data_IF_938635788574
#
_entry.id   IF_938635788574
#
_cell.length_a   1.000
_cell.length_b   1.000
_cell.length_c   1.000
_cell.angle_alpha   90.00
_cell.angle_beta   90.00
_cell.angle_gamma   90.00
#
_symmetry.space_group_name_H-M   'P 1'
#
loop_
_entity.id
_entity.type
_entity.pdbx_description
1 polymer ?
#
# COMPACT_ATOMS: atom_id res chain seq x y z
N UNK A 1 -0.98 -10.92 20.77
CA UNK A 1 -1.57 -10.60 19.20
C UNK A 1 -1.66 -9.13 18.82
N UNK A 2 -0.32 -9.43 18.05
CA UNK A 2 0.23 -7.76 17.13
C UNK A 2 -1.23 -8.00 16.55
N UNK A 3 -2.50 -6.76 16.91
CA UNK A 3 -3.13 -6.63 15.74
C UNK A 3 -2.63 -5.21 14.98
N UNK A 4 -2.71 -5.61 13.43
CA UNK A 4 -2.57 -4.99 12.60
C UNK A 4 -3.72 -3.56 12.55
N UNK A 5 -3.20 -2.67 12.26
CA UNK A 5 -3.90 -1.11 12.32
C UNK A 5 -4.04 -1.47 10.95
N UNK A 6 -5.44 -1.05 10.53
CA UNK A 6 -5.53 -0.53 9.38
C UNK A 6 -5.37 0.35 8.95
N UNK A 7 -5.11 1.57 7.51
CA UNK A 7 -4.64 2.44 7.15
C UNK A 7 -5.85 3.64 7.50
N UNK A 8 -6.97 2.82 7.61
CA UNK A 8 -8.57 4.02 7.99
C UNK A 8 -7.99 4.25 9.34
N UNK A 9 -8.01 3.34 10.45
CA UNK A 9 -7.88 3.09 11.62
C UNK A 9 -6.34 4.29 12.09
N UNK A 10 -5.63 4.10 11.06
CA UNK A 10 -4.16 5.25 10.80
C UNK A 10 -4.93 6.36 10.58
N UNK A 11 -5.37 6.56 9.84
CA UNK A 11 -5.61 7.86 9.44
C UNK A 11 -6.85 8.35 10.39
N UNK A 12 -7.65 7.77 11.42
CA UNK A 12 -8.68 8.44 12.22
C UNK A 12 -7.74 8.58 12.98
N UNK A 13 -6.95 7.67 14.12
CA UNK A 13 -5.61 7.84 14.72
C UNK A 13 -4.70 9.29 14.74
N UNK A 14 -4.27 9.63 13.51
CA UNK A 14 -3.51 10.95 13.58
C UNK A 14 -4.82 11.85 13.37
N UNK A 15 -5.84 11.95 13.05
CA UNK A 15 -6.74 12.74 13.31
C UNK A 15 -7.60 12.88 14.64
N UNK A 16 -7.40 12.11 15.40
CA UNK A 16 -7.92 12.29 16.69
C UNK A 16 -6.72 12.70 17.82
N UNK A 17 -5.72 12.90 17.66
CA UNK A 17 -4.39 12.85 17.83
C UNK A 17 -3.86 14.33 18.00
N UNK A 18 -4.25 15.06 16.30
CA UNK A 18 -4.58 16.28 15.72
C UNK A 18 -5.17 17.37 16.49
N UNK A 19 -6.86 16.69 16.39
CA UNK A 19 -7.67 17.33 17.75
C UNK A 19 -7.40 17.37 18.66
N UNK A 20 -6.23 16.73 19.46
CA UNK A 20 -5.78 16.93 20.73
C UNK A 20 -5.21 17.17 20.78
N UNK A 21 -4.40 18.17 20.06
CA UNK A 21 -2.84 18.72 19.81
C UNK A 21 -3.51 20.32 19.51
N UNK A 22 -4.30 20.60 18.86
CA UNK A 22 -5.23 21.54 18.34
C UNK A 22 -4.66 22.61 19.58
N UNK A 23 -5.74 22.72 20.62
CA UNK A 23 -5.71 23.36 21.92
C UNK A 23 -4.12 23.60 22.40
N UNK A 24 -3.44 22.64 22.68
CA UNK A 24 -1.73 22.99 22.90
C UNK A 24 -1.06 23.70 21.82
N UNK A 25 -1.23 23.84 20.77
CA UNK A 25 -0.74 23.96 19.56
C UNK A 25 -1.26 25.86 19.50
N UNK A 26 -2.45 25.88 19.50
CA UNK A 26 -3.31 27.27 19.62
C UNK A 26 -2.60 28.48 20.40
N UNK A 27 -1.75 28.55 21.59
CA UNK A 27 -0.84 29.75 22.61
C UNK A 27 0.23 30.06 21.09
N UNK A 28 0.58 29.42 19.90
CA UNK A 28 1.84 29.47 19.41
C UNK A 28 1.61 29.73 18.22
N UNK A 29 0.07 30.13 17.82
CA UNK A 29 -0.70 30.56 16.64
C UNK A 29 -0.05 31.97 15.72
N UNK A 30 0.26 32.79 16.86
CA UNK A 30 0.88 34.00 16.43
C UNK A 30 2.33 34.60 16.60
N UNK A 31 3.07 32.98 16.36
CA UNK A 31 4.51 32.97 15.59
C UNK A 31 4.71 33.97 14.31
N UNK A 32 4.33 34.29 13.74
CA UNK A 32 4.11 35.16 12.32
C UNK A 32 5.87 35.61 12.54
N UNK A 33 6.53 35.40 11.70
CA UNK A 33 8.43 35.68 11.40
C UNK A 33 9.52 34.76 12.13
N UNK A 34 8.52 33.48 13.11
CA UNK A 34 9.92 32.90 13.60
C UNK A 34 10.53 31.80 12.47
N UNK A 35 11.76 31.70 12.34
CA UNK A 35 11.95 30.50 11.75
C UNK A 35 11.31 29.18 11.57
N UNK A 36 11.23 28.67 9.94
CA UNK A 36 11.01 27.78 10.25
C UNK A 36 10.99 26.79 11.28
N UNK A 37 12.75 26.47 11.17
CA UNK A 37 13.52 25.67 12.25
C UNK A 37 13.07 25.59 13.64
N UNK A 38 12.62 26.63 13.77
CA UNK A 38 12.12 27.22 15.34
C UNK A 38 10.52 26.63 15.60
N UNK A 39 9.50 26.52 14.54
CA UNK A 39 8.49 26.23 14.39
C UNK A 39 8.26 24.59 14.65
N UNK A 40 9.55 24.15 13.43
CA UNK A 40 9.65 22.39 13.41
C UNK A 40 9.98 21.99 14.85
N UNK A 41 11.31 22.86 15.85
CA UNK A 41 11.39 22.29 16.87
C UNK A 41 10.51 22.27 17.98
N UNK A 42 9.32 23.12 17.57
CA UNK A 42 8.55 23.24 18.83
C UNK A 42 7.15 22.10 18.61
N UNK A 43 7.03 21.78 17.66
CA UNK A 43 6.20 20.72 17.30
C UNK A 43 6.68 19.03 17.47
N UNK A 44 7.84 19.08 17.11
CA UNK A 44 8.65 18.19 17.96
C UNK A 44 8.46 17.63 19.54
N UNK A 45 8.90 18.86 20.18
CA UNK A 45 8.60 19.11 21.43
C UNK A 45 6.84 18.69 22.02
N UNK A 46 6.24 19.43 21.22
CA UNK A 46 5.14 19.34 22.19
C UNK A 46 4.06 18.01 22.01
N UNK A 47 4.60 17.40 20.38
CA UNK A 47 4.18 15.96 19.82
C UNK A 47 4.60 15.16 20.76
N UNK A 48 5.91 15.28 20.97
CA UNK A 48 6.71 14.20 22.32
C UNK A 48 5.82 14.60 23.46
N UNK A 49 5.97 15.90 24.09
CA UNK A 49 5.07 15.95 25.26
C UNK A 49 3.79 15.04 25.45
N UNK A 50 3.03 15.14 24.21
CA UNK A 50 1.81 14.70 23.64
C UNK A 50 1.64 13.09 23.99
N UNK A 51 2.34 12.74 23.14
CA UNK A 51 2.77 11.04 22.93
C UNK A 51 3.29 10.19 23.85
N UNK A 52 4.05 10.90 24.98
CA UNK A 52 4.26 10.67 26.38
C UNK A 52 3.56 10.60 27.47
N UNK A 53 2.11 11.47 26.95
CA UNK A 53 1.16 12.08 28.01
C UNK A 53 0.05 10.82 28.36
N UNK A 54 -0.76 10.36 29.44
CA UNK A 54 -1.86 9.66 29.72
C UNK A 54 -3.25 9.82 28.71
N UNK A 55 -3.05 10.55 27.59
CA UNK A 55 -4.03 10.54 27.08
C UNK A 55 -4.19 9.73 26.01
N UNK A 56 -5.12 8.73 25.80
CA UNK A 56 -6.12 7.27 25.10
C UNK A 56 -5.35 7.75 24.04
N UNK A 57 -5.38 8.38 22.70
CA UNK A 57 -4.91 8.86 21.86
C UNK A 57 -3.27 7.98 21.70
N UNK A 58 -2.98 8.93 22.82
CA UNK A 58 -1.21 8.66 22.65
C UNK A 58 -1.00 7.06 22.86
N UNK A 59 -1.89 6.73 24.07
CA UNK A 59 -1.71 4.88 24.43
C UNK A 59 -1.50 4.70 23.02
N UNK A 60 -2.91 5.05 22.18
CA UNK A 60 -3.00 3.76 21.19
C UNK A 60 -1.91 3.39 20.22
N UNK A 61 -1.56 4.99 19.96
CA UNK A 61 -0.25 5.38 19.10
C UNK A 61 0.86 4.66 19.64
N UNK A 62 1.09 4.00 20.74
CA UNK A 62 2.09 3.62 20.80
C UNK A 62 2.15 1.99 20.89
N UNK A 63 0.42 1.09 20.95
CA UNK A 63 0.47 0.14 20.66
C UNK A 63 0.60 0.08 19.15
N UNK A 64 1.31 0.66 18.54
CA UNK A 64 1.04 0.84 16.73
C UNK A 64 2.29 1.26 16.40
N UNK A 65 3.61 1.86 17.18
CA UNK A 65 4.52 2.15 16.88
C UNK A 65 5.98 2.43 17.92
N UNK A 66 6.30 1.79 17.78
CA UNK A 66 7.83 1.71 18.63
C UNK A 66 8.50 3.18 18.55
N UNK A 67 8.46 4.02 17.78
CA UNK A 67 8.82 5.51 18.01
C UNK A 67 7.73 6.40 17.34
N UNK A 68 7.07 7.13 18.21
CA UNK A 68 5.85 7.66 17.68
C UNK A 68 6.58 9.18 17.34
N UNK A 69 7.83 9.74 17.25
CA UNK A 69 8.36 10.83 17.12
C UNK A 69 8.75 11.24 15.22
N UNK A 70 8.00 9.87 14.58
CA UNK A 70 8.19 9.94 13.18
C UNK A 70 7.38 10.18 12.08
N UNK A 71 5.56 10.16 12.82
CA UNK A 71 5.04 10.40 12.12
C UNK A 71 4.89 11.38 11.35
N UNK A 72 5.52 11.84 10.29
CA UNK A 72 5.25 12.61 9.18
C UNK A 72 4.17 13.36 8.90
N UNK A 73 3.31 12.71 8.37
CA UNK A 73 1.78 12.99 8.00
C UNK A 73 1.25 13.66 9.30
N UNK A 74 1.19 13.13 10.60
CA UNK A 74 1.12 14.58 11.94
C UNK A 74 1.65 15.04 12.44
N UNK A 75 2.80 15.41 12.28
CA UNK A 75 4.12 16.45 11.96
C UNK A 75 3.64 17.77 11.17
N UNK A 76 3.51 17.12 10.06
CA UNK A 76 3.22 18.15 8.67
C UNK A 76 1.82 18.83 9.24
N UNK A 77 0.81 18.01 9.67
CA UNK A 77 -0.48 18.51 10.07
C UNK A 77 -0.67 19.63 10.66
N UNK A 78 0.65 19.62 11.47
CA UNK A 78 0.29 20.44 12.92
C UNK A 78 1.35 21.53 12.82
N UNK A 79 2.20 21.40 11.95
CA UNK A 79 2.79 22.48 11.15
C UNK A 79 1.62 23.38 10.81
N UNK A 80 0.87 22.95 9.28
CA UNK A 80 0.10 23.60 8.78
C UNK A 80 -1.21 24.13 9.63
N UNK A 81 -1.77 23.51 10.75
CA UNK A 81 -2.49 23.99 11.92
C UNK A 81 -1.73 25.13 12.62
N UNK A 82 -0.10 25.55 12.72
CA UNK A 82 0.50 26.69 13.33
C UNK A 82 0.33 27.51 11.88
N UNK A 83 0.72 27.64 11.16
CA UNK A 83 1.20 28.31 10.21
C UNK A 83 -0.54 28.97 8.82
N UNK A 84 -1.13 27.88 8.72
CA UNK A 84 -1.76 28.34 7.65
C UNK A 84 -3.23 28.63 8.33
N UNK A 85 -3.69 30.06 7.68
CA UNK A 85 -4.75 30.70 8.86
C UNK A 85 -6.21 30.23 8.59
N UNK A 86 -6.45 29.31 7.25
CA UNK A 86 -7.72 28.45 6.35
C UNK A 86 -7.47 27.32 7.23
N UNK A 87 -6.51 26.46 7.94
CA UNK A 87 -6.51 25.49 8.41
C UNK A 87 -8.00 24.75 8.56
N UNK A 88 -8.10 23.59 8.00
CA UNK A 88 -9.71 23.14 8.21
C UNK A 88 -9.50 21.86 8.90
N UNK A 89 -9.20 20.91 9.95
CA UNK A 89 -8.73 19.55 9.91
C UNK A 89 -10.05 18.70 9.60
N UNK A 90 -11.13 19.05 8.86
CA UNK A 90 -11.99 17.76 8.23
C UNK A 90 -11.49 18.00 7.11
N UNK A 91 -10.59 19.01 5.93
CA UNK A 91 -9.92 18.63 4.87
C UNK A 91 -9.31 17.42 4.94
N UNK A 92 -9.17 16.62 3.63
CA UNK A 92 -8.31 15.59 3.86
C UNK A 92 -7.14 15.80 3.59
N UNK A 93 -6.20 16.94 3.39
CA UNK A 93 -5.47 17.69 2.38
C UNK A 93 -4.26 16.86 3.59
N UNK A 94 -4.63 16.76 5.02
CA UNK A 94 -3.68 16.65 5.82
C UNK A 94 -2.82 15.15 5.95
N UNK A 95 -3.67 14.01 5.13
CA UNK A 95 -3.45 12.98 4.52
C UNK A 95 -3.08 12.54 3.28
N UNK A 96 -2.33 12.21 2.60
CA UNK A 96 -2.19 12.05 1.10
C UNK A 96 -1.87 10.46 0.51
N UNK A 97 -2.68 10.21 -0.08
CA UNK A 97 -2.94 8.59 -0.14
C UNK A 97 -2.96 8.61 -2.05
N UNK A 98 -2.33 9.99 -2.19
CA UNK A 98 -1.69 9.90 -3.74
C UNK A 98 -1.08 8.10 -3.93
N UNK A 99 0.32 8.21 -3.96
CA UNK A 99 0.44 6.82 -4.49
C UNK A 99 -0.03 5.47 -3.62
N UNK A 100 -0.82 5.01 -2.69
CA UNK A 100 -1.78 4.18 -2.23
C UNK A 100 -2.72 3.91 -3.27
N UNK A 101 -3.14 5.14 -3.64
CA UNK A 101 -4.43 5.09 -4.36
C UNK A 101 -4.07 4.36 -6.00
N UNK A 102 -2.52 5.12 -6.42
CA UNK A 102 -2.01 4.84 -7.65
C UNK A 102 -1.65 3.76 -7.65
N UNK A 103 -0.91 3.46 -6.59
CA UNK A 103 -1.16 2.03 -6.44
C UNK A 103 -2.13 1.21 -6.44
N UNK A 104 -3.29 1.07 -6.02
CA UNK A 104 -4.72 0.75 -6.54
C UNK A 104 -4.65 0.78 -7.62
N UNK A 105 -4.77 1.81 -8.45
CA UNK A 105 -5.31 1.75 -9.95
C UNK A 105 -4.25 0.68 -11.08
N UNK A 106 -3.03 1.23 -10.49
CA UNK A 106 -2.32 0.08 -11.14
C UNK A 106 -2.52 -1.38 -11.39
N UNK A 107 -2.73 -1.88 -9.72
CA UNK A 107 -3.16 -3.33 -9.49
C UNK A 107 -4.36 -3.54 -10.35
N UNK A 108 -5.27 -2.39 -9.96
CA UNK A 108 -6.83 -2.82 -10.83
C UNK A 108 -6.36 -3.05 -12.10
N UNK A 109 -5.39 -2.52 -12.65
CA UNK A 109 -5.40 -2.54 -14.54
C UNK A 109 -4.75 -4.30 -14.73
N UNK A 110 -3.72 -4.71 -13.52
CA UNK A 110 -3.35 -5.95 -13.59
C UNK A 110 -4.28 -7.21 -13.12
N UNK A 111 -4.61 -6.97 -12.00
CA UNK A 111 -5.55 -8.09 -11.62
C UNK A 111 -7.01 -7.79 -10.66
N UNK A 112 -7.83 -7.09 -11.46
CA UNK A 112 -9.21 -6.38 -11.11
C UNK A 112 -9.97 -8.17 -10.44
N UNK A 113 -9.82 -9.17 -11.65
CA UNK A 113 -10.81 -10.13 -10.93
C UNK A 113 -10.69 -10.35 -9.31
N UNK A 114 -9.19 -10.16 -9.06
CA UNK A 114 -8.89 -9.99 -7.25
C UNK A 114 -9.33 -9.20 -6.83
N UNK A 115 -9.95 -8.22 -7.13
CA UNK A 115 -10.07 -6.98 -6.58
C UNK A 115 -11.95 -7.45 -6.45
N UNK A 116 -12.42 -7.49 -7.29
CA UNK A 116 -14.05 -8.22 -7.31
C UNK A 116 -14.21 -10.01 -6.74
N UNK A 117 -13.61 -10.68 -6.24
CA UNK A 117 -13.39 -11.39 -5.79
C UNK A 117 -14.25 -12.45 -6.88
N UNK A 118 -14.00 -12.18 -8.39
CA UNK A 118 -14.39 -13.16 -9.60
C UNK A 118 -13.32 -14.10 -9.67
N UNK A 119 -12.00 -14.09 -9.13
CA UNK A 119 -11.06 -14.91 -8.98
C UNK A 119 -10.49 -15.24 -7.24
N UNK A 120 -9.43 -16.08 -6.74
CA UNK A 120 -8.97 -16.10 -5.72
C UNK A 120 -7.14 -16.05 -5.74
N UNK A 121 -6.94 -16.67 -6.80
CA UNK A 121 -5.83 -16.81 -7.66
C UNK A 121 -5.55 -16.67 -8.79
N UNK A 122 -4.24 -16.25 -9.19
CA UNK A 122 -3.92 -15.49 -10.93
C UNK A 122 -2.11 -15.48 -10.67
N UNK A 123 -2.20 -16.49 -12.11
CA UNK A 123 -0.95 -16.77 -12.91
C UNK A 123 -0.62 -15.71 -13.76
N UNK A 124 0.57 -15.04 -13.70
CA UNK A 124 0.79 -14.19 -14.81
C UNK A 124 2.43 -14.62 -15.40
N UNK A 125 2.29 -14.49 -16.70
CA UNK A 125 3.45 -14.93 -17.61
C UNK A 125 4.27 -14.23 -18.25
N UNK A 126 5.28 -13.70 -18.57
CA UNK A 126 5.91 -13.38 -19.54
C UNK A 126 7.11 -13.89 -20.41
N UNK A 127 7.55 -13.94 -21.25
CA UNK A 127 9.04 -14.55 -21.72
C UNK A 127 10.25 -14.23 -21.06
N UNK A 128 11.37 -14.43 -20.80
CA UNK A 128 12.20 -14.35 -20.00
C UNK A 128 12.62 -13.31 -18.70
N UNK A 129 11.12 -13.27 -18.00
CA UNK A 129 10.73 -13.07 -16.24
C UNK A 129 10.14 -14.49 -15.77
N UNK A 130 10.31 -14.20 -14.50
CA UNK A 130 9.99 -14.71 -13.63
C UNK A 130 8.15 -14.88 -13.63
N UNK A 131 7.41 -16.11 -13.03
CA UNK A 131 6.42 -16.37 -12.95
C UNK A 131 5.95 -14.72 -12.16
N UNK A 132 4.85 -14.58 -12.33
CA UNK A 132 4.13 -13.55 -11.34
C UNK A 132 2.74 -14.34 -10.82
N UNK A 133 2.42 -14.51 -9.32
CA UNK A 133 1.55 -14.97 -8.45
C UNK A 133 0.96 -14.55 -7.90
N UNK A 134 0.03 -13.93 -8.01
CA UNK A 134 -1.11 -13.37 -6.87
C UNK A 134 -2.03 -13.70 -6.76
N UNK A 135 -2.36 -13.77 -5.51
CA UNK A 135 -3.32 -14.78 -4.22
C UNK A 135 -4.56 -13.61 -3.00
N UNK A 136 -5.58 -13.97 -3.11
CA UNK A 136 -5.99 -13.34 -1.81
C UNK A 136 -5.86 -14.55 -0.94
N UNK A 137 -5.09 -14.15 0.21
CA UNK A 137 -4.59 -14.27 1.80
C UNK A 137 -6.20 -14.68 2.69
N UNK A 138 -6.92 -13.54 2.75
CA UNK A 138 -7.93 -13.61 3.44
C UNK A 138 -9.02 -11.63 2.91
N UNK A 139 -10.05 -11.78 3.22
CA UNK A 139 -11.00 -10.89 3.44
C UNK A 139 -10.20 -9.56 2.35
N UNK A 140 -9.03 -8.83 2.83
CA UNK A 140 -8.80 -7.51 2.53
C UNK A 140 -7.62 -7.87 2.47
N UNK A 141 -6.86 -8.91 2.44
CA UNK A 141 -5.07 -9.16 2.26
C UNK A 141 -4.95 -9.82 1.11
N UNK A 142 -4.37 -9.39 0.39
CA UNK A 142 -3.20 -10.39 -1.24
C UNK A 142 -2.03 -10.25 -1.16
N UNK A 143 -1.55 -10.86 -1.54
CA UNK A 143 0.04 -11.37 -1.94
C UNK A 143 0.36 -11.40 -3.36
N UNK A 144 1.57 -10.50 -3.43
CA UNK A 144 2.42 -10.69 -5.16
C UNK A 144 3.39 -11.13 -5.06
N UNK A 145 3.95 -12.10 -5.39
CA UNK A 145 5.33 -12.69 -5.81
C UNK A 145 6.07 -12.96 -7.01
N UNK A 146 7.16 -12.51 -7.61
CA UNK A 146 7.97 -13.16 -8.45
C UNK A 146 8.25 -14.12 -7.48
N UNK A 147 8.12 -16.09 -8.57
CA UNK A 147 9.06 -17.01 -8.07
C UNK A 147 9.37 -17.88 -9.13
N UNK A 148 10.17 -18.45 -8.67
CA UNK A 148 11.13 -19.26 -9.42
C UNK A 148 12.00 -20.62 -8.64
N UNK A 149 12.14 -21.63 -9.02
CA UNK A 149 12.57 -22.39 -8.64
C UNK A 149 14.02 -22.79 -8.65
N UNK A 150 14.25 -22.80 -7.43
CA UNK A 150 16.36 -22.94 -6.88
C UNK A 150 16.47 -24.24 -6.10
N UNK A 151 17.23 -25.39 -6.98
CA UNK A 151 17.80 -26.78 -6.41
C UNK A 151 16.25 -27.10 -5.91
N UNK A 152 14.87 -27.31 -6.56
CA UNK A 152 14.04 -27.89 -6.46
C UNK A 152 12.99 -27.28 -5.15
N UNK A 153 13.55 -26.03 -4.42
CA UNK A 153 12.59 -24.92 -3.89
C UNK A 153 12.01 -24.28 -4.13
N UNK A 154 10.49 -23.96 -4.13
CA UNK A 154 10.25 -22.48 -4.55
C UNK A 154 10.50 -21.30 -3.53
N UNK A 155 11.30 -20.45 -4.20
CA UNK A 155 11.36 -19.48 -3.67
C UNK A 155 11.35 -18.20 -4.20
N UNK A 156 10.64 -16.92 -3.28
CA UNK A 156 10.63 -15.57 -4.01
C UNK A 156 10.92 -14.64 -4.19
N UNK A 157 10.76 -13.52 -5.03
CA UNK A 157 11.33 -11.82 -5.40
C UNK A 157 11.14 -11.77 -6.26
N UNK A 158 10.53 -10.61 -5.56
CA UNK A 158 10.45 -10.26 -4.24
C UNK A 158 8.71 -11.00 -4.12
N UNK A 159 8.08 -10.93 -2.51
CA UNK A 159 6.71 -11.09 -2.61
C UNK A 159 6.44 -10.31 -1.57
N UNK A 160 5.80 -9.42 -1.57
CA UNK A 160 4.51 -8.67 -1.03
C UNK A 160 3.39 -8.64 -0.51
N UNK A 161 2.98 -8.74 1.09
CA UNK A 161 1.75 -9.26 1.02
C UNK A 161 1.17 -7.37 1.38
N UNK A 162 -0.22 -7.23 1.19
CA UNK A 162 -0.56 -5.71 1.20
C UNK A 162 -1.92 -5.74 1.81
N UNK A 163 -2.68 -4.69 2.24
CA UNK A 163 -3.68 -4.85 2.60
C UNK A 163 -4.90 -3.88 1.67
N UNK A 164 -5.89 -4.31 1.23
CA UNK A 164 -7.15 -3.41 0.37
C UNK A 164 -7.94 -2.53 0.51
N UNK A 165 -8.38 -1.02 0.20
CA UNK A 165 -9.28 -0.91 1.32
C UNK A 165 -10.78 -0.50 -0.16
N UNK A 166 -10.70 -1.26 -0.86
CA UNK A 166 -11.95 -1.23 -1.80
C UNK A 166 -12.99 -0.27 -2.10
N UNK A 167 -13.27 0.52 -0.76
CA UNK A 167 -13.96 1.49 -0.33
C UNK A 167 -13.51 2.71 -0.91
N UNK A 168 -12.50 2.90 -0.56
CA UNK A 168 -11.35 4.37 -0.60
C UNK A 168 -10.69 4.27 -2.08
N UNK A 169 -10.38 3.28 -2.55
CA UNK A 169 -9.21 2.38 -3.45
C UNK A 169 -8.09 2.64 -3.07
N UNK A 170 -7.44 2.21 -2.03
CA UNK A 170 -6.10 2.33 -1.48
C UNK A 170 -5.15 0.96 -1.01
N UNK A 171 -4.37 0.81 -1.30
CA UNK A 171 -3.32 -0.13 -1.68
C UNK A 171 -2.11 0.22 -0.23
N UNK A 172 -2.38 -0.91 0.89
CA UNK A 172 -0.80 -0.67 2.05
C UNK A 172 -0.29 -1.75 1.79
N UNK A 173 1.01 -1.77 1.98
CA UNK A 173 1.99 -2.92 1.95
C UNK A 173 2.10 -3.08 3.86
N UNK A 174 2.27 -4.22 4.06
CA UNK A 174 2.25 -5.05 5.13
C UNK A 174 3.77 -5.40 5.48
N UNK A 175 4.38 -6.60 4.52
CA UNK A 175 4.89 -7.24 4.67
C UNK A 175 6.09 -7.17 3.12
N UNK A 176 7.01 -7.58 3.37
CA UNK A 176 8.53 -7.66 2.48
C UNK A 176 9.12 -8.76 2.51
N UNK A 177 9.44 -9.59 1.22
CA UNK A 177 10.00 -10.77 1.23
C UNK A 177 11.00 -10.47 -0.11
N UNK A 178 12.28 -10.95 0.20
CA UNK A 178 13.40 -11.52 -1.23
C UNK A 178 14.31 -12.57 -0.70
N UNK A 179 13.90 -13.85 -0.56
CA UNK A 179 14.58 -14.97 -0.27
C UNK A 179 16.28 -15.27 -0.59
N UNK A 180 16.11 -14.42 -2.21
CA UNK A 180 17.51 -14.44 -2.27
C UNK A 180 18.85 -14.09 -1.38
N UNK A 181 17.90 -12.70 -0.67
CA UNK A 181 18.91 -11.69 0.28
C UNK A 181 18.45 -12.58 1.52
N UNK A 182 17.81 -13.54 1.66
CA UNK A 182 17.45 -13.71 3.08
C UNK A 182 16.42 -12.47 3.87
N UNK A 183 15.77 -11.34 3.39
CA UNK A 183 15.34 -10.76 3.87
C UNK A 183 13.52 -10.74 4.11
N UNK A 184 13.36 -10.38 5.18
CA UNK A 184 11.83 -10.80 5.67
C UNK A 184 11.04 -9.53 6.70
N UNK A 185 10.68 -8.45 6.08
CA UNK A 185 10.20 -7.14 6.90
C UNK A 185 9.01 -7.07 7.13
N UNK A 186 8.20 -6.86 8.05
CA UNK A 186 6.94 -6.16 8.38
C UNK A 186 7.28 -5.05 8.56
N UNK A 187 6.16 -3.62 7.68
CA UNK A 187 5.72 -2.37 8.57
C UNK A 187 5.25 -1.98 9.52
N UNK A 188 4.75 -2.89 10.02
CA UNK A 188 3.94 -2.88 12.04
C UNK A 188 3.47 -1.28 11.94
N UNK A 189 3.15 -0.55 10.95
CA UNK A 189 2.92 0.73 10.67
C UNK A 189 3.81 1.93 11.13
N UNK A 190 5.18 1.35 10.38
CA UNK A 190 6.05 2.44 10.15
C UNK A 190 5.57 3.47 8.94
N UNK A 191 5.66 4.53 9.04
CA UNK A 191 4.83 5.04 7.74
C UNK A 191 6.17 5.70 7.07
N UNK A 192 7.68 5.65 7.70
CA UNK A 192 8.58 5.66 6.66
C UNK A 192 8.54 4.25 5.58
N UNK A 193 8.75 3.11 6.17
CA UNK A 193 8.73 1.83 5.83
C UNK A 193 7.66 1.72 4.38
N UNK A 194 6.29 2.07 4.99
CA UNK A 194 4.97 1.83 4.45
C UNK A 194 5.06 2.86 3.03
N UNK A 195 5.79 3.89 3.37
CA UNK A 195 6.09 5.30 2.18
C UNK A 195 6.99 4.05 0.95
N UNK A 196 8.56 3.58 1.79
CA UNK A 196 9.35 3.25 0.66
C UNK A 196 9.28 1.77 -0.17
N UNK A 197 7.65 0.80 0.78
CA UNK A 197 7.45 -0.13 -0.21
C UNK A 197 6.25 0.38 -0.81
N UNK A 198 5.76 1.40 -0.76
CA UNK A 198 4.36 2.31 -1.53
C UNK A 198 5.66 2.42 -2.73
N UNK A 199 6.42 3.37 -2.73
CA UNK A 199 7.53 3.85 -3.97
C UNK A 199 8.00 2.65 -4.93
N UNK A 200 8.51 1.44 -3.53
CA UNK A 200 8.45 0.74 -4.59
C UNK A 200 7.41 -0.55 -5.32
N UNK A 201 6.40 -0.85 -5.01
CA UNK A 201 5.22 -1.05 -5.19
C UNK A 201 4.93 -0.51 -6.79
N UNK A 202 5.06 0.87 -6.76
CA UNK A 202 4.57 1.73 -7.81
C UNK A 202 5.44 1.20 -8.94
N UNK A 203 6.67 1.49 -8.28
CA UNK A 203 7.67 1.13 -9.72
C UNK A 203 7.98 -0.40 -10.01
N UNK A 204 7.42 -1.09 -8.89
CA UNK A 204 7.11 -2.88 -9.99
C UNK A 204 5.63 -2.84 -10.20
N UNK A 205 4.82 -2.53 -10.01
CA UNK A 205 3.74 -2.40 -10.93
C UNK A 205 3.45 -1.89 -12.14
N UNK A 206 4.77 -0.33 -12.48
CA UNK A 206 4.68 -0.12 -13.96
C UNK A 206 5.90 -1.28 -14.52
N UNK A 207 6.40 -1.40 -14.08
CA UNK A 207 7.45 -2.87 -14.49
C UNK A 207 6.81 -3.76 -15.34
N UNK A 208 5.72 -4.25 -14.37
CA UNK A 208 4.68 -5.44 -14.66
C UNK A 208 4.15 -5.37 -15.82
N UNK A 209 3.69 -3.95 -16.39
CA UNK A 209 2.61 -3.73 -17.20
C UNK A 209 3.88 -3.52 -18.27
N UNK A 210 5.04 -2.66 -18.32
CA UNK A 210 6.02 -2.69 -19.57
C UNK A 210 6.38 -3.80 -20.09
N UNK A 211 6.64 -5.18 -18.95
CA UNK A 211 7.08 -6.00 -19.44
C UNK A 211 6.44 -7.13 -19.83
N UNK A 212 4.70 -6.67 -20.43
CA UNK A 212 3.80 -7.45 -20.88
C UNK A 212 3.05 -8.65 -20.17
N UNK A 213 2.78 -8.90 -19.03
CA UNK A 213 2.71 -9.94 -18.16
C UNK A 213 1.55 -10.13 -18.86
N UNK A 214 1.06 -11.46 -18.98
CA UNK A 214 -0.33 -12.39 -19.45
C UNK A 214 -0.54 -13.02 -18.63
N UNK A 215 -2.02 -13.03 -18.45
CA UNK A 215 -2.61 -14.27 -17.61
C UNK A 215 -2.30 -15.47 -18.26
N UNK A 216 -1.39 -16.54 -17.35
CA UNK A 216 -1.35 -18.27 -17.66
C UNK A 216 -2.85 -18.79 -16.42
N UNK A 217 -2.89 -18.60 -15.91
CA UNK A 217 -3.88 -19.49 -14.85
C UNK A 217 -4.93 -18.27 -13.99
N UNK A 218 -5.76 -18.98 -13.56
CA UNK A 218 -7.15 -18.23 -13.41
C UNK A 218 -7.76 -19.07 -12.19
N UNK A 219 -7.89 -19.57 -10.62
CA UNK A 219 -8.66 -20.11 -10.13
C UNK A 219 -9.74 -19.61 -9.59
N UNK A 220 -10.88 -19.75 -9.17
CA UNK A 220 -11.95 -19.39 -8.63
C UNK A 220 -13.24 -19.89 -8.06
N UNK A 221 -14.00 -20.01 -7.10
CA UNK A 221 -14.73 -21.07 -6.26
C UNK A 221 -15.51 -22.18 -7.08
N UNK A 222 -15.46 -21.43 -8.73
CA UNK A 222 -16.50 -22.08 -9.60
C UNK A 222 -15.82 -22.72 -10.75
N UNK A 223 -14.27 -22.44 -10.78
CA UNK A 223 -13.40 -22.78 -11.95
C UNK A 223 -12.37 -22.15 -11.81
N UNK A 224 -11.71 -23.71 -12.69
CA UNK A 224 -9.69 -23.27 -12.97
C UNK A 224 -9.66 -23.12 -14.48
N UNK A 225 -8.99 -22.62 -14.66
CA UNK A 225 -8.72 -21.71 -16.35
C UNK A 225 -7.50 -22.03 -16.18
N UNK A 226 -6.74 -22.55 -17.04
CA UNK A 226 -5.37 -22.26 -17.83
C UNK A 226 -4.95 -21.58 -19.59
N UNK A 227 -4.37 -21.31 -19.75
CA UNK A 227 -4.16 -20.61 -20.90
C UNK A 227 -3.96 -21.98 -21.74
N UNK A 228 -3.05 -22.66 -21.47
CA UNK A 228 -2.68 -23.95 -22.46
C UNK A 228 -3.83 -24.57 -22.42
N UNK A 229 -4.73 -25.12 -21.67
CA UNK A 229 -5.81 -26.39 -21.17
C UNK A 229 -7.11 -26.20 -22.05
N UNK A 230 -7.74 -24.43 -21.22
CA UNK A 230 -8.95 -24.36 -22.13
C UNK A 230 -8.37 -22.69 -22.54
N UNK A 231 -8.28 -22.45 -23.76
CA UNK A 231 -7.70 -21.17 -23.98
C UNK A 231 -9.01 -20.14 -24.48
N UNK A 232 -10.19 -20.79 -24.99
CA UNK A 232 -11.35 -20.00 -25.23
C UNK A 232 -11.96 -19.49 -23.92
N UNK A 233 -11.92 -20.31 -22.94
CA UNK A 233 -12.79 -20.05 -22.06
C UNK A 233 -12.02 -18.62 -21.32
N UNK A 234 -10.22 -18.83 -20.62
CA UNK A 234 -9.46 -17.99 -20.76
C UNK A 234 -9.54 -16.41 -21.56
N UNK A 235 -9.64 -16.41 -22.98
CA UNK A 235 -10.17 -15.68 -23.50
C UNK A 235 -11.38 -14.60 -23.09
N UNK A 236 -11.94 -15.51 -22.74
CA UNK A 236 -13.56 -15.04 -22.97
C UNK A 236 -13.76 -14.11 -21.44
N UNK A 237 -13.25 -14.74 -19.80
CA UNK A 237 -12.56 -14.23 -18.97
C UNK A 237 -11.31 -13.12 -19.22
N UNK A 238 -10.47 -12.92 -19.65
CA UNK A 238 -9.89 -11.92 -20.03
C UNK A 238 -10.61 -10.32 -20.88
N UNK A 239 -11.44 -10.81 -21.68
CA UNK A 239 -12.28 -10.07 -22.31
C UNK A 239 -13.19 -9.32 -21.33
N UNK A 240 -14.69 -10.35 -20.66
CA UNK A 240 -14.79 -9.91 -19.42
C UNK A 240 -14.37 -9.08 -18.36
N UNK A 241 -13.50 -8.85 -18.42
CA UNK A 241 -12.56 -8.38 -17.04
C UNK A 241 -11.64 -7.58 -17.37
N UNK A 242 -11.28 -7.05 -18.79
CA UNK A 242 -10.69 -6.37 -19.34
C UNK A 242 -8.65 -6.28 -19.22
N UNK A 243 -8.51 -7.70 -19.01
CA UNK A 243 -7.22 -7.70 -18.60
C UNK A 243 -6.53 -8.30 -19.72
N UNK A 244 -5.19 -8.03 -20.23
CA UNK A 244 -4.13 -8.52 -21.22
C UNK A 244 -4.67 -10.24 -21.56
N UNK A 245 -4.90 -10.60 -22.46
CA UNK A 245 -4.77 -12.10 -23.54
C UNK A 245 -3.62 -12.21 -23.86
N UNK A 246 -2.85 -11.22 -24.49
CA UNK A 246 -2.04 -11.47 -25.36
C UNK A 246 -0.93 -10.46 -25.34
N UNK A 247 0.38 -10.81 -25.46
CA UNK A 247 1.48 -10.06 -25.53
C UNK A 247 1.39 -9.04 -26.97
N UNK A 248 1.53 -7.83 -26.61
CA UNK A 248 1.50 -6.50 -27.72
C UNK A 248 2.10 -7.36 -29.09
N UNK A 249 3.12 -7.53 -28.80
CA UNK A 249 4.30 -8.63 -29.63
C UNK A 249 3.71 -9.72 -30.27
N UNK A 250 3.29 -10.54 -30.07
CA UNK A 250 2.50 -11.40 -30.55
C UNK A 250 1.15 -11.09 -31.46
N UNK A 251 0.90 -10.13 -31.82
CA UNK A 251 0.04 -9.69 -32.52
C UNK A 251 0.38 -9.23 -34.17
N UNK A 252 1.70 -9.20 -33.73
CA UNK A 252 2.20 -8.43 -35.39
C UNK A 252 2.51 -10.24 -36.14
N UNK A 253 2.72 -11.48 -35.54
CA UNK A 253 3.17 -12.89 -35.84
C UNK A 253 1.64 -13.40 -36.43
N UNK A 254 0.54 -12.65 -35.96
CA UNK A 254 -0.86 -13.60 -36.78
C UNK A 254 -1.41 -12.63 -38.05
N UNK A 255 -0.25 -11.64 -38.41
CA UNK A 255 -0.93 -10.92 -39.47
C UNK A 255 -0.09 -11.50 -40.46
#
# INVERSE_FOLDING_TARGET
ENKYITPVEMEQLNHDILVSMLPILEPYKSMEGNKISDVDHLIDQKLIDFLNSDDKYATQAHLFSNNPNYNRTLRSACYNALVNPNFDINQPWFINHSIERRNYELFEDIAKPLLTNDAYYMRFTTPGFMDLNIEIIDENRLAIAHNFELNGDLMADPDVEFTVDKENKLLYPQTYQQDTLQIYERVDGNPIRINELNQFMNQWFNNITDQYYVVDKVYSENFELSKKENPGAMRKFCKEHDIPWMCPASKELER
#
